data_IF_267360687367
#
_entry.id   IF_267360687367
#
_cell.length_a   1.000
_cell.length_b   1.000
_cell.length_c   1.000
_cell.angle_alpha   90.00
_cell.angle_beta   90.00
_cell.angle_gamma   90.00
#
_symmetry.space_group_name_H-M   'P 1'
#
loop_
_entity.id
_entity.type
_entity.pdbx_description
1 polymer ?
#
# COMPACT_ATOMS: atom_id res chain seq x y z
N UNK A 1 12.39 -12.88 -12.09
CA UNK A 1 12.37 -11.59 -13.09
C UNK A 1 13.70 -11.18 -12.98
N UNK A 2 14.05 -10.17 -14.06
CA UNK A 2 14.83 -9.34 -14.68
C UNK A 2 14.75 -8.14 -13.73
N UNK A 3 15.52 -7.37 -13.08
CA UNK A 3 15.34 -6.34 -12.23
C UNK A 3 15.91 -5.22 -13.37
N UNK A 4 16.44 -5.30 -14.29
CA UNK A 4 17.01 -4.01 -15.28
C UNK A 4 16.11 -3.74 -15.99
N UNK A 5 14.63 -4.12 -15.78
CA UNK A 5 13.87 -4.00 -17.54
C UNK A 5 12.81 -2.37 -16.59
N UNK A 6 12.65 -3.05 -15.59
CA UNK A 6 12.12 -1.95 -14.94
C UNK A 6 12.68 -1.11 -13.51
N UNK A 7 12.42 0.03 -13.02
CA UNK A 7 12.77 0.87 -11.97
C UNK A 7 11.66 0.35 -10.90
N UNK A 8 11.98 -0.24 -9.75
CA UNK A 8 11.18 -0.16 -8.56
C UNK A 8 11.23 0.69 -7.01
N UNK A 9 10.46 1.20 -7.01
CA UNK A 9 10.35 2.29 -5.96
C UNK A 9 9.63 1.82 -4.55
N UNK A 10 9.60 1.78 -3.64
CA UNK A 10 9.04 1.67 -1.91
C UNK A 10 8.49 3.29 -2.03
N UNK A 11 7.30 3.80 -1.58
CA UNK A 11 7.11 4.90 -1.07
C UNK A 11 6.59 4.82 0.29
N UNK A 12 7.50 5.52 1.60
CA UNK A 12 7.40 5.51 2.51
C UNK A 12 5.95 6.43 2.71
N UNK A 13 4.68 6.49 3.21
CA UNK A 13 4.13 7.37 3.34
C UNK A 13 3.80 7.99 5.13
N UNK A 14 3.41 6.26 6.05
CA UNK A 14 2.90 6.83 7.19
C UNK A 14 2.36 5.41 8.12
N UNK A 15 2.75 5.54 8.97
CA UNK A 15 2.38 4.10 9.71
C UNK A 15 0.73 4.39 9.83
N UNK A 16 0.27 2.68 9.31
CA UNK A 16 -0.92 2.73 9.17
C UNK A 16 -1.55 2.28 10.75
N UNK A 17 -0.84 1.82 11.46
CA UNK A 17 -1.15 1.70 12.65
C UNK A 17 -0.61 1.73 13.53
N UNK A 18 0.16 3.14 14.49
CA UNK A 18 0.76 3.80 15.11
C UNK A 18 0.50 3.44 16.28
N UNK A 19 1.63 2.78 17.16
CA UNK A 19 1.98 2.47 18.25
C UNK A 19 3.06 2.84 18.93
N UNK A 20 3.13 2.33 20.23
CA UNK A 20 4.70 2.34 20.76
C UNK A 20 5.55 1.94 20.51
N UNK A 21 6.17 0.90 19.56
CA UNK A 21 7.06 0.99 18.80
C UNK A 21 7.50 1.80 17.50
N UNK A 22 6.34 2.36 16.59
CA UNK A 22 6.22 2.37 15.36
C UNK A 22 5.08 3.15 15.82
N UNK A 23 4.99 4.79 16.40
CA UNK A 23 4.46 5.74 16.74
C UNK A 23 4.15 6.75 15.54
N UNK A 24 2.97 7.28 15.01
CA UNK A 24 3.18 8.80 14.06
C UNK A 24 3.88 9.52 14.33
N UNK A 25 4.63 9.63 12.59
CA UNK A 25 5.65 10.92 12.83
C UNK A 25 4.78 12.14 13.15
N UNK A 26 5.49 13.01 13.98
CA UNK A 26 5.69 14.53 14.20
C UNK A 26 6.26 15.24 13.64
N UNK A 27 7.78 14.90 12.88
CA UNK A 27 8.82 15.41 12.22
C UNK A 27 8.89 14.70 10.76
N UNK A 28 8.96 15.28 9.93
CA UNK A 28 10.41 14.91 8.80
C UNK A 28 11.19 13.59 8.90
N UNK A 29 12.09 14.34 10.09
CA UNK A 29 13.26 13.59 10.41
C UNK A 29 13.08 12.15 11.18
N UNK A 30 11.65 12.12 12.08
CA UNK A 30 11.35 10.78 12.34
C UNK A 30 11.18 9.91 11.20
N UNK A 31 10.59 10.34 10.05
CA UNK A 31 9.82 10.11 9.15
C UNK A 31 11.02 9.39 8.68
N UNK A 32 12.12 10.05 8.35
CA UNK A 32 13.58 9.22 7.22
C UNK A 32 13.85 8.23 7.89
N UNK A 33 14.29 8.56 9.45
CA UNK A 33 14.28 7.54 10.13
C UNK A 33 13.39 6.09 10.43
N UNK A 34 12.07 6.44 10.60
CA UNK A 34 11.95 4.87 10.57
C UNK A 34 11.82 4.27 9.11
N UNK A 35 11.48 5.26 8.17
CA UNK A 35 11.71 4.61 6.57
C UNK A 35 13.78 3.77 6.40
N UNK A 36 14.64 4.09 6.91
CA UNK A 36 15.64 3.76 7.18
C UNK A 36 15.33 2.37 7.86
N UNK A 37 14.85 2.52 9.24
CA UNK A 37 14.82 1.93 10.02
C UNK A 37 14.05 0.18 9.14
N UNK A 38 12.66 0.40 8.32
CA UNK A 38 11.95 -0.42 7.65
C UNK A 38 13.11 -0.94 6.36
N UNK A 39 13.68 -0.46 6.15
CA UNK A 39 15.03 -0.95 5.33
C UNK A 39 15.77 -1.92 5.51
N UNK A 40 16.47 -1.22 6.52
CA UNK A 40 17.27 -2.04 7.45
C UNK A 40 17.14 -3.29 8.03
N UNK A 41 15.82 -3.42 8.87
CA UNK A 41 15.24 -4.60 9.14
C UNK A 41 14.68 -5.58 8.05
N UNK A 42 14.21 -4.96 7.08
CA UNK A 42 13.55 -6.04 6.01
C UNK A 42 14.66 -6.25 5.10
N UNK A 43 15.48 -5.89 5.33
CA UNK A 43 16.87 -6.01 3.89
C UNK A 43 16.26 -5.55 3.14
N UNK A 44 15.59 -4.41 2.59
CA UNK A 44 15.24 -3.79 1.55
C UNK A 44 16.07 -3.19 0.35
N UNK A 45 16.93 -3.94 -0.36
CA UNK A 45 17.68 -3.21 -1.33
C UNK A 45 17.12 -2.38 -2.30
N UNK A 46 15.89 -1.98 -2.55
CA UNK A 46 15.40 -1.07 -3.21
C UNK A 46 15.15 0.41 -2.95
N UNK A 47 15.14 1.21 -3.91
CA UNK A 47 15.40 2.32 -3.47
C UNK A 47 14.20 3.14 -2.45
N UNK A 48 14.20 3.55 -1.11
CA UNK A 48 12.62 3.91 -0.71
C UNK A 48 12.83 5.75 -0.32
N UNK A 49 11.57 5.92 -1.40
CA UNK A 49 11.38 7.46 -1.62
C UNK A 49 10.46 7.46 -0.28
N UNK A 50 10.42 8.87 0.42
CA UNK A 50 10.23 9.27 2.23
C UNK A 50 9.02 10.39 1.27
N UNK A 51 7.58 10.20 1.74
CA UNK A 51 6.68 11.05 1.30
C UNK A 51 6.56 12.46 2.27
N UNK A 52 6.54 13.55 1.53
CA UNK A 52 6.20 14.68 2.63
C UNK A 52 5.49 13.74 4.06
N UNK A 53 5.61 14.83 5.05
CA UNK A 53 4.39 14.69 6.43
C UNK A 53 3.34 14.55 6.43
N UNK A 54 2.87 15.94 5.62
CA UNK A 54 1.60 16.09 5.16
C UNK A 54 0.75 15.09 4.24
N UNK A 55 1.80 14.28 3.47
CA UNK A 55 1.29 13.02 2.85
C UNK A 55 0.82 13.42 1.76
N UNK A 56 1.53 13.82 0.88
CA UNK A 56 1.28 14.74 -0.37
C UNK A 56 1.05 13.72 -1.45
N UNK A 57 2.20 12.92 -1.41
CA UNK A 57 2.25 11.59 -2.32
C UNK A 57 1.28 10.62 -2.13
N UNK A 58 0.70 10.65 -0.80
CA UNK A 58 -0.25 9.53 -0.38
C UNK A 58 -1.84 10.01 -0.92
N UNK A 59 -1.57 10.80 -0.69
CA UNK A 59 -2.85 11.62 -1.01
C UNK A 59 -3.21 11.76 -2.58
N UNK A 60 -1.91 12.11 -3.25
CA UNK A 60 -2.18 11.87 -4.87
C UNK A 60 -2.53 10.50 -5.40
N UNK A 61 -1.89 9.84 -4.64
CA UNK A 61 -2.26 8.24 -5.34
C UNK A 61 -2.90 7.64 -4.75
N UNK A 62 -3.54 8.02 -3.65
CA UNK A 62 -5.43 7.39 -3.32
C UNK A 62 -5.31 7.27 -1.60
N UNK A 63 -4.59 7.23 -0.93
CA UNK A 63 -4.82 7.00 0.78
C UNK A 63 -4.54 6.17 1.40
N UNK A 64 -4.94 4.77 0.11
CA UNK A 64 -4.87 3.57 0.52
C UNK A 64 -3.08 2.93 1.70
N UNK A 65 -3.23 2.37 1.92
CA UNK A 65 -1.69 1.85 2.85
C UNK A 65 -0.72 0.96 2.33
N UNK A 66 -1.50 0.22 1.51
CA UNK A 66 -0.54 -0.45 0.76
C UNK A 66 -0.89 -0.56 -0.99
N UNK A 67 -0.81 0.22 -1.34
CA UNK A 67 -0.95 0.47 -2.84
C UNK A 67 0.20 -0.11 -3.61
N UNK A 68 -0.43 -0.56 -5.08
CA UNK A 68 0.89 -0.28 -6.25
C UNK A 68 0.26 0.14 -7.36
N UNK A 69 1.74 0.65 -8.33
CA UNK A 69 1.35 1.44 -9.39
C UNK A 69 2.47 0.93 -10.24
N UNK A 70 2.09 0.91 -11.59
CA UNK A 70 2.55 0.38 -13.05
C UNK A 70 2.68 1.69 -13.88
N UNK A 71 3.74 2.50 -13.51
CA UNK A 71 3.86 3.40 -14.70
C UNK A 71 5.12 3.33 -15.99
N UNK A 72 4.37 3.89 -17.34
CA UNK A 72 4.96 3.92 -18.27
C UNK A 72 5.76 5.06 -18.57
N UNK A 73 7.38 4.89 -19.10
CA UNK A 73 7.85 5.96 -19.23
C UNK A 73 7.56 7.65 -19.21
N UNK A 74 6.42 7.38 -19.90
CA UNK A 74 5.48 8.68 -20.03
C UNK A 74 4.99 9.20 -19.02
N UNK A 75 4.95 8.46 -17.67
CA UNK A 75 3.93 8.94 -16.50
C UNK A 75 2.14 8.06 -17.00
N UNK A 76 2.20 7.65 -18.18
CA UNK A 76 1.15 7.14 -18.14
C UNK A 76 0.33 5.63 -16.69
N UNK A 77 -0.63 5.88 -16.44
CA UNK A 77 -0.84 4.77 -15.85
C UNK A 77 -1.26 3.72 -16.06
N UNK A 78 -0.32 2.38 -16.36
CA UNK A 78 -0.75 0.88 -16.67
C UNK A 78 -1.58 -0.37 -15.89
N UNK A 79 -1.40 -0.05 -14.57
CA UNK A 79 -1.40 -0.95 -13.34
C UNK A 79 -2.10 -0.04 -12.12
N UNK A 80 -3.02 -0.21 -11.21
CA UNK A 80 -3.15 -0.04 -9.71
C UNK A 80 -4.03 -0.79 -9.37
N UNK A 81 -3.45 -1.02 -8.43
CA UNK A 81 -3.93 -1.81 -7.25
C UNK A 81 -4.10 -1.46 -5.92
N UNK A 82 -5.54 -1.78 -5.20
CA UNK A 82 -5.43 -0.85 -3.75
C UNK A 82 -5.01 -1.95 -2.97
N UNK A 83 -4.19 -2.91 -3.16
CA UNK A 83 -3.18 -3.73 -2.25
C UNK A 83 -2.08 -4.44 -3.09
N UNK A 84 -0.98 -4.47 -2.27
CA UNK A 84 -0.05 -5.23 -3.15
C UNK A 84 0.29 -6.47 -3.01
N UNK A 85 0.47 -7.57 -4.25
CA UNK A 85 0.60 -8.42 -4.86
C UNK A 85 1.50 -8.77 -5.37
N UNK A 86 2.57 -9.26 -5.31
CA UNK A 86 4.06 -9.58 -6.41
C UNK A 86 3.65 -10.49 -7.35
N UNK A 87 2.47 -11.57 -7.01
CA UNK A 87 2.08 -12.76 -7.79
C UNK A 87 1.26 -11.90 -8.79
N UNK A 88 0.54 -11.26 -9.23
CA UNK A 88 -0.29 -10.24 -9.43
C UNK A 88 0.18 -8.93 -10.37
N UNK A 89 1.24 -8.40 -9.73
CA UNK A 89 2.54 -7.93 -10.74
C UNK A 89 2.86 -8.33 -11.42
N UNK A 90 3.35 -9.66 -11.03
CA UNK A 90 4.47 -10.46 -11.87
C UNK A 90 4.01 -10.53 -13.36
N UNK A 91 2.75 -11.17 -12.92
CA UNK A 91 1.46 -11.49 -13.98
C UNK A 91 1.17 -10.41 -14.84
N UNK A 92 1.21 -9.41 -14.39
CA UNK A 92 0.29 -8.18 -15.20
C UNK A 92 1.74 -8.03 -16.17
N UNK A 93 3.01 -7.39 -15.48
CA UNK A 93 4.35 -7.70 -16.39
C UNK A 93 4.74 -8.20 -17.31
N UNK A 94 4.27 -9.80 -17.09
CA UNK A 94 4.47 -10.76 -18.26
C UNK A 94 4.01 -10.34 -19.07
N UNK A 95 2.23 -10.16 -19.13
CA UNK A 95 1.19 -9.84 -20.01
C UNK A 95 1.74 -8.75 -20.69
N UNK A 96 2.30 -7.15 -20.46
CA UNK A 96 2.93 -6.17 -21.00
C UNK A 96 3.85 -6.75 -21.83
N UNK A 97 4.77 -7.60 -21.46
CA UNK A 97 5.53 -7.96 -22.42
C UNK A 97 5.22 -8.62 -23.34
N UNK A 98 4.70 -9.45 -23.49
CA UNK A 98 3.65 -10.67 -24.32
C UNK A 98 3.03 -10.02 -25.53
N UNK A 99 2.80 -8.28 -24.96
CA UNK A 99 1.72 -7.28 -25.95
C UNK A 99 2.85 -6.71 -26.92
N UNK A 100 2.49 -6.86 -28.35
CA UNK A 100 3.34 -6.21 -29.69
C UNK A 100 3.59 -5.18 -29.30
N UNK A 101 5.25 -4.37 -29.44
CA UNK A 101 5.12 -3.17 -29.33
C UNK A 101 4.36 -2.53 -30.46
N UNK A 102 3.65 -2.11 -30.23
CA UNK A 102 3.14 -0.95 -31.37
C UNK A 102 1.28 -0.60 -31.28
N UNK A 103 0.97 -1.54 -30.68
CA UNK A 103 -0.36 -1.22 -29.94
C UNK A 103 -0.43 -0.46 -28.79
N UNK A 104 -0.59 1.43 -29.43
CA UNK A 104 -0.79 2.82 -28.58
C UNK A 104 -1.53 2.95 -27.79
N UNK A 105 -2.18 1.54 -27.11
CA UNK A 105 -3.19 1.63 -26.17
C UNK A 105 -2.89 0.31 -25.26
N UNK A 106 -2.27 0.93 -23.86
CA UNK A 106 -2.38 -0.40 -22.44
C UNK A 106 -3.46 0.09 -22.14
N UNK A 107 -4.41 -1.26 -21.74
CA UNK A 107 -5.66 -0.93 -21.49
C UNK A 107 -5.46 -0.65 -19.52
N UNK A 108 -5.82 0.21 -19.09
CA UNK A 108 -5.60 0.53 -18.05
C UNK A 108 -6.34 -0.65 -17.03
N UNK A 109 -5.51 -1.42 -16.70
CA UNK A 109 -6.37 -2.76 -15.36
C UNK A 109 -6.41 -2.14 -13.99
N UNK A 110 -7.72 -1.84 -13.43
CA UNK A 110 -8.00 -1.95 -12.00
C UNK A 110 -8.03 -2.96 -11.71
N UNK A 111 -7.39 -3.23 -10.41
CA UNK A 111 -7.90 -4.39 -9.72
C UNK A 111 -9.10 -4.23 -8.85
N UNK A 112 -9.67 -5.06 -8.77
CA UNK A 112 -11.19 -4.77 -7.67
C UNK A 112 -10.17 -5.76 -6.42
N UNK A 113 -10.25 -4.90 -5.28
CA UNK A 113 -9.62 -5.38 -3.96
C UNK A 113 -10.57 -7.17 -3.81
N UNK A 114 -10.03 -7.70 -3.97
CA UNK A 114 -10.05 -9.01 -3.43
C UNK A 114 -10.21 -9.27 -1.77
N UNK A 115 -11.15 -9.12 -1.40
CA UNK A 115 -11.47 -9.88 -0.23
C UNK A 115 -10.62 -10.93 0.38
N UNK A 116 -9.45 -11.49 -0.13
CA UNK A 116 -8.18 -12.31 0.55
C UNK A 116 -8.67 -12.35 2.10
N UNK A 117 -9.33 -13.86 2.43
CA UNK A 117 -9.08 -14.00 4.11
C UNK A 117 -7.46 -13.17 4.33
N UNK A 118 -6.82 -12.69 5.24
CA UNK A 118 -6.30 -12.16 5.62
C UNK A 118 -5.27 -13.49 6.55
N UNK A 119 -4.42 -13.70 6.66
CA UNK A 119 -3.57 -14.58 8.12
C UNK A 119 -4.06 -13.40 9.02
N UNK A 120 -5.09 -13.86 10.25
CA UNK A 120 -5.32 -12.88 10.90
C UNK A 120 -4.09 -13.14 12.19
N UNK A 121 -3.85 -14.29 12.11
CA UNK A 121 -2.50 -14.49 12.87
C UNK A 121 -1.23 -13.80 12.59
N UNK A 122 -1.07 -13.66 11.82
CA UNK A 122 -0.10 -12.98 11.02
C UNK A 122 0.09 -11.45 11.72
N UNK A 123 -1.18 -10.68 11.17
CA UNK A 123 -1.74 -9.06 11.15
C UNK A 123 -1.63 -9.15 12.54
N UNK A 124 -2.20 -9.93 13.72
CA UNK A 124 -2.42 -9.68 14.93
C UNK A 124 -1.22 -9.70 15.30
N UNK A 125 -0.01 -10.52 15.21
CA UNK A 125 1.28 -10.51 15.64
C UNK A 125 2.16 -9.28 15.15
N UNK A 126 1.41 -8.37 14.12
CA UNK A 126 2.16 -7.26 13.67
C UNK A 126 1.69 -5.88 14.60
N UNK A 127 0.24 -5.87 14.49
CA UNK A 127 0.07 -4.96 15.62
C UNK A 127 0.75 -5.12 17.02
N UNK A 128 0.40 -6.41 17.23
CA UNK A 128 1.34 -6.63 19.04
C UNK A 128 2.92 -6.14 19.57
N UNK A 129 3.25 -6.76 18.19
CA UNK A 129 4.96 -6.03 18.14
C UNK A 129 5.02 -4.78 18.17
N UNK A 130 3.96 -3.66 17.63
CA UNK A 130 4.08 -2.50 17.39
C UNK A 130 3.79 -1.74 18.51
N UNK A 131 3.38 -2.95 20.18
CA UNK A 131 2.61 -2.45 21.58
C UNK A 131 0.99 -2.11 21.13
N UNK A 132 0.59 -2.50 22.64
CA UNK A 132 -1.11 -2.30 22.82
C UNK A 132 -1.67 -0.88 22.26
N UNK A 133 -1.10 -0.42 22.14
CA UNK A 133 -1.72 1.20 21.58
C UNK A 133 -2.21 0.60 19.84
N UNK A 134 -1.39 -0.03 18.94
CA UNK A 134 -1.46 -0.14 18.05
C UNK A 134 -2.97 -1.26 17.78
N UNK A 135 -2.71 -2.17 18.84
CA UNK A 135 -3.79 -2.67 18.92
C UNK A 135 -5.25 -2.46 19.18
N UNK A 136 -5.12 -1.41 19.91
CA UNK A 136 -6.20 -0.68 20.39
C UNK A 136 -6.80 0.09 19.60
N UNK A 137 -5.71 1.02 18.50
CA UNK A 137 -6.37 2.00 17.64
C UNK A 137 -6.60 1.08 16.60
N UNK A 138 -6.35 -0.28 15.97
CA UNK A 138 -6.97 -1.22 15.44
C UNK A 138 -8.57 -1.22 15.65
N UNK A 139 -8.50 -1.82 16.61
CA UNK A 139 -9.91 -2.75 17.01
C UNK A 139 -11.03 -1.41 17.06
N UNK A 140 -10.82 -0.15 17.58
CA UNK A 140 -11.31 1.24 17.41
C UNK A 140 -11.73 1.18 15.83
N UNK A 141 -10.97 1.14 14.95
CA UNK A 141 -11.17 0.95 13.82
C UNK A 141 -12.22 0.25 12.84
N UNK A 142 -12.23 -1.32 13.59
CA UNK A 142 -13.05 -1.74 13.17
C UNK A 142 -14.27 -1.79 14.01
N UNK A 143 -14.64 -1.36 14.72
CA UNK A 143 -15.68 -0.93 15.80
C UNK A 143 -16.40 -0.14 14.39
N UNK A 144 -15.94 1.14 14.01
CA UNK A 144 -16.29 2.07 13.41
C UNK A 144 -16.69 1.71 12.02
N UNK A 145 -16.10 1.18 11.25
CA UNK A 145 -16.19 0.34 10.05
C UNK A 145 -17.53 -0.87 10.20
N UNK A 146 -17.78 -1.20 11.14
CA UNK A 146 -19.38 -1.99 11.38
C UNK A 146 -20.29 -1.66 11.62
N UNK A 147 -20.30 -0.38 12.50
CA UNK A 147 -20.96 0.52 12.61
C UNK A 147 -21.62 1.30 11.50
N UNK A 148 -20.37 1.83 10.30
CA UNK A 148 -20.74 2.26 9.30
C UNK A 148 -21.57 1.69 8.47
N UNK A 149 -20.66 -0.19 8.21
CA UNK A 149 -21.57 -0.97 7.00
C UNK A 149 -23.13 -1.21 7.50
N UNK A 150 -23.03 -1.62 8.81
CA UNK A 150 -24.59 -1.58 9.49
C UNK A 150 -25.45 -0.68 8.92
N UNK A 151 -25.02 0.51 9.46
CA UNK A 151 -25.75 2.53 8.51
C UNK A 151 -26.16 2.11 7.40
N UNK A 152 -25.18 1.48 6.58
CA UNK A 152 -25.41 1.66 5.35
C UNK A 152 -26.50 0.36 4.46
N UNK A 153 -26.24 -0.52 5.06
CA UNK A 153 -27.32 -1.61 4.80
C UNK A 153 -28.61 -1.31 5.74
N UNK A 154 -28.90 -0.62 6.84
CA UNK A 154 -30.11 0.12 6.86
C UNK A 154 -30.69 0.83 6.40
N UNK A 155 -30.00 1.88 5.35
CA UNK A 155 -30.44 2.85 4.31
C UNK A 155 -31.48 1.94 3.24
N UNK A 156 -32.85 2.53 3.25
CA UNK A 156 -33.71 2.09 1.89
C UNK A 156 -32.80 2.28 0.59
N UNK A 157 -32.83 1.43 0.03
CA UNK A 157 -32.65 1.22 -1.66
C UNK A 157 -33.15 1.98 -2.32
N UNK A 158 -32.91 3.19 -2.88
CA UNK A 158 -33.78 4.38 -3.29
C UNK A 158 -34.00 3.73 -4.81
#
# INVERSE_FOLDING_TARGET
MRDSEYGWYFVYTREAHPGEHLPAHTTFDEKIAAARRLRDELGISRPILVDELEGTVHTAYGLMPNMSWVLARGGTILYKAGWTSAARIGEFLERQRAQPSGLGYAPFHTEQLELRRRDGDAFQRGLERNGPRAVAEFARAEQIWTERARAARAMPSA
#
